data_IF_754286781664
#
_entry.id   IF_754286781664
#
_cell.length_a   1.000
_cell.length_b   1.000
_cell.length_c   1.000
_cell.angle_alpha   90.00
_cell.angle_beta   90.00
_cell.angle_gamma   90.00
#
_symmetry.space_group_name_H-M   'P 1'
#
loop_
_entity.id
_entity.type
_entity.pdbx_description
1 polymer ?
#
# COMPACT_ATOMS: atom_id res chain seq x y z
N UNK A 1 1.72 -7.42 18.46
CA UNK A 1 1.69 -6.99 17.21
C UNK A 1 1.88 -8.03 16.37
N UNK A 2 1.10 -7.53 14.95
CA UNK A 2 1.09 -9.11 14.01
C UNK A 2 1.24 -8.29 13.21
N UNK A 3 2.72 -9.21 12.24
CA UNK A 3 3.20 -8.85 11.25
C UNK A 3 2.90 -9.74 9.68
N UNK A 4 2.16 -9.32 9.48
CA UNK A 4 1.78 -9.71 8.19
C UNK A 4 2.88 -9.61 6.61
N UNK A 5 3.11 -11.10 6.31
CA UNK A 5 4.47 -10.97 5.47
C UNK A 5 4.05 -11.68 4.23
N UNK A 6 4.17 -11.10 3.16
CA UNK A 6 3.38 -11.69 1.88
C UNK A 6 4.68 -11.18 0.17
N UNK A 7 4.31 -12.14 -0.46
CA UNK A 7 5.06 -12.65 -1.13
C UNK A 7 5.37 -11.41 -2.27
N UNK A 8 6.01 -10.24 -2.21
CA UNK A 8 6.53 -9.28 -2.66
C UNK A 8 5.90 -8.45 -4.08
N UNK A 9 4.56 -9.39 -4.42
CA UNK A 9 3.63 -8.60 -5.57
C UNK A 9 2.90 -7.94 -5.40
N UNK A 10 2.01 -7.41 -6.33
CA UNK A 10 1.23 -5.63 -5.87
C UNK A 10 -0.02 -6.83 -5.33
N UNK A 11 -0.10 -7.79 -5.94
CA UNK A 11 -1.69 -8.99 -5.55
C UNK A 11 -1.28 -9.23 -4.17
N UNK A 12 -0.24 -9.76 -3.69
CA UNK A 12 -0.49 -10.26 -2.11
C UNK A 12 -0.34 -8.65 -1.31
N UNK A 13 0.28 -7.69 -1.67
CA UNK A 13 -0.26 -6.41 -0.61
C UNK A 13 -1.38 -6.48 -0.43
N UNK A 14 -2.16 -6.51 -1.58
CA UNK A 14 -3.59 -5.85 -1.30
C UNK A 14 -4.38 -6.99 -0.42
N UNK A 15 -3.57 -8.69 -0.58
CA UNK A 15 -4.22 -9.35 0.14
C UNK A 15 -4.16 -9.63 1.47
N UNK A 16 -2.06 -8.77 2.03
CA UNK A 16 -2.24 -8.68 3.30
C UNK A 16 -2.66 -7.39 3.70
N UNK A 17 -3.30 -6.74 2.95
CA UNK A 17 -4.19 -5.25 3.27
C UNK A 17 -5.30 -6.03 4.10
N UNK A 18 -5.84 -6.47 3.17
CA UNK A 18 -7.31 -7.29 3.44
C UNK A 18 -7.48 -8.07 4.86
N UNK A 19 -6.84 -8.60 5.38
CA UNK A 19 -6.78 -9.18 6.39
C UNK A 19 -5.90 -8.24 7.39
N UNK A 20 -4.60 -7.20 7.46
CA UNK A 20 -4.43 -6.38 8.46
C UNK A 20 -5.41 -5.43 8.28
N UNK A 21 -6.17 -5.14 7.54
CA UNK A 21 -7.03 -3.41 7.82
C UNK A 21 -7.90 -3.38 9.30
N UNK A 22 -8.19 -4.75 9.56
CA UNK A 22 -9.43 -4.75 10.80
C UNK A 22 -8.62 -4.68 12.40
N UNK A 23 -6.88 -5.02 12.08
CA UNK A 23 -6.34 -5.20 13.33
C UNK A 23 -5.90 -4.10 13.84
N UNK A 24 -5.41 -3.73 14.83
CA UNK A 24 -5.07 -2.05 15.13
C UNK A 24 -3.71 -2.12 15.45
N UNK A 25 -2.70 -3.00 15.85
CA UNK A 25 -1.49 -3.02 15.40
C UNK A 25 -0.63 -3.67 14.65
N UNK A 26 -0.49 -3.74 13.74
CA UNK A 26 0.12 -4.95 12.69
C UNK A 26 0.83 -3.55 11.51
N UNK A 27 1.80 -4.85 11.27
CA UNK A 27 2.89 -4.08 10.03
C UNK A 27 2.84 -5.08 8.89
N UNK A 28 3.37 -4.78 7.43
CA UNK A 28 3.22 -5.44 6.41
C UNK A 28 4.78 -5.14 6.21
N UNK A 29 4.88 -6.13 5.86
CA UNK A 29 6.14 -6.84 5.24
C UNK A 29 6.82 -7.31 4.10
N UNK A 30 7.40 -7.10 3.30
CA UNK A 30 7.68 -8.10 2.10
C UNK A 30 8.28 -9.40 2.58
N UNK A 31 8.16 -10.30 2.13
CA UNK A 31 9.07 -11.93 1.98
C UNK A 31 10.31 -11.40 2.49
N UNK A 32 10.63 -10.88 1.11
CA UNK A 32 11.96 -10.80 1.13
C UNK A 32 13.54 -9.53 2.19
N UNK A 33 11.96 -9.24 2.70
CA UNK A 33 12.41 -8.24 3.89
C UNK A 33 11.95 -8.43 5.32
N UNK A 34 11.58 -9.57 5.50
CA UNK A 34 11.00 -10.02 6.69
C UNK A 34 12.39 -10.44 7.64
N UNK A 35 12.14 -10.23 8.79
CA UNK A 35 13.26 -10.78 9.73
C UNK A 35 12.84 -11.08 10.96
N UNK A 36 13.38 -12.13 11.05
CA UNK A 36 12.30 -12.95 12.41
C UNK A 36 12.78 -12.08 13.65
N UNK A 37 11.86 -12.36 14.58
CA UNK A 37 11.58 -11.30 15.44
C UNK A 37 10.50 -12.04 16.89
N UNK A 38 11.15 -12.41 18.04
CA UNK A 38 10.00 -12.60 18.89
C UNK A 38 8.54 -11.72 19.36
N UNK A 39 9.16 -10.36 19.09
CA UNK A 39 8.10 -9.52 19.53
C UNK A 39 6.74 -9.91 18.67
N UNK A 40 7.30 -10.39 17.35
CA UNK A 40 5.40 -10.12 16.57
C UNK A 40 4.92 -11.25 16.55
N UNK A 41 3.81 -11.23 16.53
CA UNK A 41 3.36 -12.50 15.81
C UNK A 41 3.31 -12.41 14.29
N UNK A 42 3.81 -13.66 13.64
CA UNK A 42 3.78 -13.69 12.11
C UNK A 42 3.37 -14.38 11.46
N UNK A 43 2.14 -13.76 10.34
CA UNK A 43 1.38 -14.06 9.56
C UNK A 43 1.51 -14.25 8.37
N UNK A 44 1.86 -15.17 7.40
CA UNK A 44 2.47 -15.54 6.20
C UNK A 44 1.01 -15.33 5.04
N UNK A 45 0.93 -14.75 4.38
CA UNK A 45 -0.57 -13.83 3.63
C UNK A 45 0.24 -14.85 2.38
N UNK A 46 -0.56 -15.21 1.89
CA UNK A 46 -0.76 -16.07 0.44
C UNK A 46 -1.52 -15.33 -0.48
N UNK A 47 -0.94 -14.76 -1.57
CA UNK A 47 -2.23 -14.30 -2.98
C UNK A 47 -3.47 -14.61 -2.91
N UNK A 48 -4.74 -14.14 -3.12
CA UNK A 48 -5.40 -14.53 -3.31
C UNK A 48 -6.34 -13.08 -4.03
N UNK A 49 -6.54 -13.90 -5.16
CA UNK A 49 -7.42 -13.26 -6.08
C UNK A 49 -8.36 -11.92 -5.98
N UNK A 50 -9.30 -13.13 -5.36
CA UNK A 50 -10.51 -12.48 -4.98
C UNK A 50 -10.30 -11.27 -3.63
N UNK A 51 -9.49 -11.70 -2.79
CA UNK A 51 -9.38 -10.40 -2.00
C UNK A 51 -8.82 -9.39 -2.27
N UNK A 52 -7.40 -9.69 -3.47
CA UNK A 52 -6.84 -8.48 -4.05
C UNK A 52 -8.27 -7.51 -4.98
N UNK A 53 -9.09 -8.49 -5.90
CA UNK A 53 -10.25 -7.65 -6.15
C UNK A 53 -10.74 -7.05 -5.44
N UNK A 54 -11.33 -7.27 -4.19
CA UNK A 54 -12.22 -6.53 -3.18
C UNK A 54 -11.61 -5.31 -2.80
N UNK A 55 -10.39 -5.12 -2.73
CA UNK A 55 -9.53 -4.23 -1.87
C UNK A 55 -9.43 -3.27 -3.13
N UNK A 56 -9.27 -3.69 -4.22
CA UNK A 56 -8.85 -2.88 -5.27
C UNK A 56 -10.31 -2.04 -6.04
N UNK A 57 -10.98 -2.71 -6.16
CA UNK A 57 -12.86 -2.50 -6.42
C UNK A 57 -13.08 -1.00 -5.64
N UNK A 58 -12.87 -1.53 -3.93
CA UNK A 58 -13.49 -0.77 -3.07
C UNK A 58 -12.85 0.75 -3.38
N UNK A 59 -11.16 0.33 -3.46
CA UNK A 59 -10.56 2.00 -3.75
C UNK A 59 -11.37 2.44 -4.73
N UNK A 60 -11.66 2.43 -6.28
CA UNK A 60 -11.99 2.60 -6.98
C UNK A 60 -13.41 3.36 -7.26
N UNK A 61 -14.24 2.57 -6.09
CA UNK A 61 -15.74 2.85 -5.76
C UNK A 61 -16.20 3.55 -4.77
N UNK A 62 -15.09 3.38 -3.90
CA UNK A 62 -15.26 4.81 -2.45
C UNK A 62 -14.47 5.35 -2.53
N UNK A 63 -13.10 5.77 -3.16
CA UNK A 63 -11.83 6.76 -2.88
C UNK A 63 -12.01 7.06 -4.45
N UNK A 64 -10.98 7.21 -4.97
CA UNK A 64 -10.89 7.31 -6.48
C UNK A 64 -9.58 7.10 -6.96
N UNK A 65 -9.48 6.94 -8.34
CA UNK A 65 -8.50 6.46 -8.59
C UNK A 65 -7.27 6.79 -8.51
N UNK A 66 -7.03 8.38 -8.26
CA UNK A 66 -5.46 9.00 -7.71
C UNK A 66 -5.12 8.37 -6.57
N UNK A 67 -5.61 7.59 -5.41
CA UNK A 67 -5.41 6.77 -4.18
C UNK A 67 -4.84 5.18 -4.67
N UNK A 68 -5.65 5.30 -5.88
CA UNK A 68 -4.60 3.37 -6.34
C UNK A 68 -3.42 4.30 -6.85
N UNK A 69 -3.43 5.19 -7.92
CA UNK A 69 -1.94 5.36 -8.21
C UNK A 69 -0.87 5.40 -7.56
N UNK A 70 -1.39 6.37 -6.51
CA UNK A 70 -0.40 6.79 -5.20
C UNK A 70 -0.11 5.52 -4.24
N UNK A 71 -0.94 4.54 -4.22
CA UNK A 71 -0.48 2.76 -3.43
C UNK A 71 0.75 2.19 -4.42
N UNK A 72 0.35 2.45 -5.90
CA UNK A 72 1.18 1.84 -6.68
C UNK A 72 2.06 2.55 -6.73
N UNK A 73 2.49 3.52 -6.72
CA UNK A 73 3.70 4.34 -6.85
C UNK A 73 4.76 4.21 -5.09
N UNK A 74 3.54 4.09 -4.03
CA UNK A 74 4.42 3.54 -2.85
C UNK A 74 4.87 1.92 -2.72
N UNK A 75 4.32 1.52 -3.58
CA UNK A 75 4.54 -0.35 -3.67
C UNK A 75 5.73 -0.17 -4.98
N UNK A 76 5.78 0.92 -5.81
CA UNK A 76 7.29 0.72 -6.47
C UNK A 76 8.34 1.23 -5.67
N UNK A 77 8.39 2.03 -4.84
CA UNK A 77 9.48 2.72 -4.19
C UNK A 77 10.11 1.86 -3.49
N UNK A 78 9.58 0.61 -3.19
CA UNK A 78 10.23 -0.53 -2.52
C UNK A 78 11.43 -0.12 -1.57
N UNK A 79 10.80 0.55 -0.72
CA UNK A 79 11.02 0.98 1.04
C UNK A 79 10.52 0.30 1.74
N UNK A 80 11.06 -0.39 2.76
CA UNK A 80 10.68 -1.03 3.46
C UNK A 80 9.24 -0.54 4.28
N UNK A 81 9.45 0.54 4.56
CA UNK A 81 8.14 0.87 5.56
C UNK A 81 6.62 1.39 4.58
N UNK A 82 7.05 1.28 3.24
CA UNK A 82 6.09 1.88 2.91
C UNK A 82 4.89 0.83 2.60
N UNK A 83 5.01 -0.32 3.30
CA UNK A 83 3.50 -1.25 3.05
C UNK A 83 2.76 -1.18 4.30
N UNK A 84 3.35 -0.74 5.06
CA UNK A 84 2.74 -1.03 6.42
C UNK A 84 1.99 1.16 6.20
N UNK A 85 2.78 1.80 5.23
CA UNK A 85 2.26 3.32 5.14
C UNK A 85 1.24 3.17 4.46
N UNK A 86 1.09 2.60 3.06
CA UNK A 86 -0.49 1.98 2.35
C UNK A 86 -1.37 1.55 3.59
N UNK A 87 -1.14 0.93 4.24
CA UNK A 87 -2.32 0.48 4.90
C UNK A 87 -3.37 1.58 5.52
N UNK A 88 -2.10 2.57 6.51
CA UNK A 88 -2.57 3.22 7.35
C UNK A 88 -3.01 4.71 6.30
N UNK A 89 -2.06 4.59 5.40
CA UNK A 89 -3.12 5.74 4.58
C UNK A 89 -4.60 5.33 3.81
N UNK A 90 -4.53 4.04 3.01
CA UNK A 90 -5.97 3.43 3.54
C UNK A 90 -6.90 3.42 4.78
N UNK A 91 -6.30 3.26 5.83
CA UNK A 91 -7.27 3.60 6.70
C UNK A 91 -7.77 5.17 7.40
N UNK A 92 -6.86 5.98 6.88
CA UNK A 92 -6.93 7.19 6.90
C UNK A 92 -8.45 7.99 5.81
N UNK A 93 -7.77 7.18 4.02
CA UNK A 93 -8.64 7.57 3.47
C UNK A 93 -10.49 7.45 3.50
N UNK A 94 -10.49 5.83 4.37
CA UNK A 94 -11.52 5.34 3.99
C UNK A 94 -12.27 6.52 5.59
N UNK A 95 -11.64 5.94 6.17
CA UNK A 95 -11.95 7.47 7.49
C UNK A 95 -12.46 8.73 7.21
N UNK A 96 -11.59 9.37 6.27
CA UNK A 96 -12.37 11.04 5.80
C UNK A 96 -12.36 10.79 4.73
N UNK A 97 -12.59 9.95 3.85
CA UNK A 97 -12.34 10.44 2.02
C UNK A 97 -11.06 10.36 1.48
N UNK A 98 -11.36 10.58 0.08
CA UNK A 98 -10.42 10.83 -0.73
C UNK A 98 -9.59 12.51 -0.52
N UNK A 99 -10.83 13.30 -0.20
CA UNK A 99 -9.80 14.71 0.09
C UNK A 99 -9.05 14.54 1.43
N UNK A 100 -8.77 13.90 1.74
CA UNK A 100 -7.71 14.21 3.12
C UNK A 100 -6.33 14.30 2.24
N UNK A 101 -6.46 14.03 1.41
CA UNK A 101 -5.19 14.01 0.31
C UNK A 101 -4.33 15.07 0.22
N UNK A 102 -5.59 16.07 0.51
CA UNK A 102 -5.69 17.81 0.58
C UNK A 102 -4.78 18.61 1.77
N UNK A 103 -5.20 17.38 3.02
CA UNK A 103 -4.44 17.71 4.08
C UNK A 103 -2.87 17.67 4.18
N UNK A 104 -2.27 18.79 3.87
CA UNK A 104 -1.12 18.89 3.31
C UNK A 104 0.17 18.76 4.91
N UNK A 105 -0.63 19.02 5.81
CA UNK A 105 0.13 19.32 7.61
C UNK A 105 -0.07 17.85 7.92
N UNK A 106 -0.97 16.64 7.45
CA UNK A 106 -0.68 15.37 8.11
C UNK A 106 0.22 14.63 7.95
N UNK A 107 0.85 13.98 8.98
CA UNK A 107 2.19 13.36 8.80
C UNK A 107 1.97 11.79 7.74
N UNK A 108 1.06 11.27 7.94
CA UNK A 108 0.46 10.08 6.98
C UNK A 108 0.84 11.04 5.09
N UNK A 109 -0.01 11.89 5.17
CA UNK A 109 -0.16 12.52 3.67
C UNK A 109 1.47 13.09 3.38
N UNK A 110 2.31 13.44 3.89
CA UNK A 110 3.28 13.92 4.24
C UNK A 110 4.07 12.56 3.70
N UNK A 111 4.29 11.84 4.39
CA UNK A 111 5.10 10.70 3.90
C UNK A 111 4.85 10.16 2.15
N UNK A 112 3.52 9.92 2.38
CA UNK A 112 2.96 9.35 1.36
C UNK A 112 3.49 9.87 -0.06
N UNK A 113 3.01 11.32 -0.18
CA UNK A 113 3.13 12.07 -1.13
C UNK A 113 4.72 12.20 -1.44
N UNK A 114 6.10 12.03 -0.26
CA UNK A 114 7.31 12.21 -0.19
C UNK A 114 7.93 11.11 -1.50
N UNK A 115 7.50 9.80 -0.96
CA UNK A 115 8.02 8.55 -1.09
C UNK A 115 7.34 8.03 -2.76
N UNK A 116 5.77 8.85 -2.97
CA UNK A 116 5.27 8.66 -4.05
C UNK A 116 5.79 9.67 -5.34
N UNK A 117 6.19 10.92 -5.30
CA UNK A 117 7.32 11.31 -5.73
C UNK A 117 8.40 11.02 -6.09
N UNK A 118 9.12 10.50 -5.57
CA UNK A 118 10.47 9.61 -5.73
C UNK A 118 10.19 8.83 -6.77
N UNK A 119 9.44 7.93 -7.08
CA UNK A 119 8.52 7.17 -8.22
C UNK A 119 8.68 7.31 -9.09
N UNK A 120 7.29 8.97 -9.21
CA UNK A 120 6.86 10.03 -9.96
C UNK A 120 8.61 10.11 -10.96
N UNK A 121 9.56 10.56 -9.97
CA UNK A 121 10.65 11.23 -10.88
C UNK A 121 11.64 9.78 -11.55
N UNK A 122 11.19 8.99 -11.04
CA UNK A 122 11.85 8.14 -11.97
C UNK A 122 11.36 7.39 -13.20
N UNK A 123 10.19 7.49 -12.89
CA UNK A 123 9.23 7.04 -13.68
C UNK A 123 9.33 7.91 -15.02
N UNK A 124 9.75 9.24 -14.90
CA UNK A 124 9.72 9.93 -15.74
C UNK A 124 11.23 9.68 -16.80
N UNK A 125 12.06 8.73 -16.39
CA UNK A 125 13.45 8.47 -17.49
C UNK A 125 12.56 7.28 -18.18
N UNK A 126 11.91 6.61 -17.85
CA UNK A 126 11.35 5.35 -18.86
C UNK A 126 9.96 5.51 -19.54
N UNK A 127 9.75 6.87 -19.58
CA UNK A 127 8.50 7.12 -20.48
C UNK A 127 8.11 6.06 -21.21
N UNK A 128 6.73 6.10 -21.17
CA UNK A 128 6.19 5.07 -22.31
C UNK A 128 6.41 3.42 -21.27
N UNK A 129 7.09 3.22 -21.06
CA UNK A 129 8.13 1.88 -20.25
C UNK A 129 6.46 0.89 -19.78
N UNK A 130 6.07 2.11 -17.93
CA UNK A 130 5.15 1.65 -17.16
C UNK A 130 3.84 2.08 -17.91
N UNK A 131 2.95 1.44 -18.38
CA UNK A 131 1.45 1.65 -18.32
C UNK A 131 0.63 1.09 -17.73
N UNK A 132 -0.25 1.97 -17.21
CA UNK A 132 -1.21 1.80 -16.06
C UNK A 132 -2.56 1.84 -16.36
N UNK A 133 -2.73 1.77 -17.61
CA UNK A 133 -4.29 2.67 -18.01
C UNK A 133 -5.08 1.54 -18.49
N UNK A 134 -4.33 0.57 -18.98
CA UNK A 134 -5.10 -0.90 -19.15
C UNK A 134 -6.08 -1.75 -18.35
N UNK A 135 -5.91 -1.31 -16.86
CA UNK A 135 -6.74 -1.73 -16.22
C UNK A 135 -8.13 -2.02 -16.62
#
# INVERSE_FOLDING_TARGET
MKEFVYDNSFEGLFTAIFYAYTEKDSIITKNKDYLPSLLNEVLEVKTEIDKFERVYNSILTKLDNSVLIKIYHLYLSDIKETDTLVLNYLKLCYSYGASINLAKNNDIIILVDKYSRRVTCEAHRFTGFVRFKEI
#
